data_IF_086448842494
#
_entry.id   IF_086448842494
#
_cell.length_a   1.000
_cell.length_b   1.000
_cell.length_c   1.000
_cell.angle_alpha   90.00
_cell.angle_beta   90.00
_cell.angle_gamma   90.00
#
_symmetry.space_group_name_H-M   'P 1'
#
loop_
_entity.id
_entity.type
_entity.pdbx_description
1 polymer ?
#
# COMPACT_ATOMS: atom_id res chain seq x y z
N UNK A 1 -37.78 -53.46 -51.77
CA UNK A 1 -36.41 -53.38 -51.73
C UNK A 1 -35.97 -52.19 -51.19
N UNK A 2 -36.55 -50.68 -51.84
CA UNK A 2 -36.35 -49.60 -51.12
C UNK A 2 -36.97 -48.92 -49.97
N UNK A 3 -38.23 -49.81 -49.36
CA UNK A 3 -38.66 -49.29 -47.98
C UNK A 3 -37.57 -50.10 -46.99
N UNK A 4 -36.92 -51.23 -47.26
CA UNK A 4 -35.62 -51.96 -46.04
C UNK A 4 -34.20 -50.50 -46.05
N UNK A 5 -33.70 -50.60 -47.24
CA UNK A 5 -33.09 -49.32 -47.47
C UNK A 5 -32.86 -47.74 -46.33
N UNK A 6 -34.35 -47.52 -46.80
CA UNK A 6 -34.43 -46.22 -46.07
C UNK A 6 -35.11 -46.15 -44.62
N UNK A 7 -34.96 -47.70 -44.23
CA UNK A 7 -35.23 -47.95 -42.51
C UNK A 7 -33.86 -47.75 -42.16
N UNK A 8 -33.02 -48.74 -42.57
CA UNK A 8 -31.56 -48.30 -41.82
C UNK A 8 -30.92 -47.41 -42.47
N UNK A 9 -31.11 -46.15 -43.69
CA UNK A 9 -30.54 -45.23 -43.63
C UNK A 9 -31.00 -44.07 -42.04
N UNK A 10 -32.79 -44.51 -41.87
CA UNK A 10 -32.69 -43.45 -40.40
C UNK A 10 -32.35 -44.32 -39.25
N UNK A 11 -32.18 -45.18 -39.53
CA UNK A 11 -31.18 -45.67 -38.17
C UNK A 11 -29.45 -45.25 -37.91
N UNK A 12 -28.97 -45.36 -39.30
CA UNK A 12 -27.57 -44.89 -39.31
C UNK A 12 -27.33 -43.20 -38.66
N UNK A 13 -28.71 -42.45 -39.43
CA UNK A 13 -28.89 -41.22 -38.64
C UNK A 13 -29.11 -40.94 -37.67
N UNK A 14 -29.56 -41.51 -36.83
CA UNK A 14 -30.21 -41.91 -35.59
C UNK A 14 -29.13 -42.02 -34.74
N UNK A 15 -28.35 -43.30 -34.84
CA UNK A 15 -27.07 -43.28 -34.64
C UNK A 15 -25.98 -42.68 -34.48
N UNK A 16 -26.13 -41.46 -35.58
CA UNK A 16 -25.31 -40.48 -35.76
C UNK A 16 -25.75 -39.26 -34.94
N UNK A 17 -26.74 -39.45 -35.16
CA UNK A 17 -27.23 -37.69 -33.88
C UNK A 17 -26.82 -38.07 -32.54
N UNK A 18 -27.10 -39.31 -32.40
CA UNK A 18 -27.09 -39.68 -30.85
C UNK A 18 -25.34 -39.70 -30.39
N UNK A 19 -24.16 -40.35 -31.20
CA UNK A 19 -23.51 -40.37 -30.82
C UNK A 19 -22.69 -38.69 -30.72
N UNK A 20 -23.49 -37.57 -31.59
CA UNK A 20 -23.12 -36.02 -31.67
C UNK A 20 -23.24 -36.07 -30.47
N UNK A 21 -24.45 -35.70 -29.91
CA UNK A 21 -25.51 -35.41 -28.62
C UNK A 21 -24.51 -35.94 -27.51
N UNK A 22 -23.84 -37.02 -27.40
CA UNK A 22 -23.18 -37.70 -26.40
C UNK A 22 -21.66 -36.95 -26.32
N UNK A 23 -20.97 -36.63 -27.26
CA UNK A 23 -20.37 -36.18 -27.61
C UNK A 23 -20.20 -34.13 -27.04
N UNK A 24 -20.98 -33.63 -27.23
CA UNK A 24 -21.69 -32.41 -26.81
C UNK A 24 -21.95 -32.39 -25.79
N UNK A 25 -22.60 -33.30 -25.03
CA UNK A 25 -22.71 -33.39 -23.37
C UNK A 25 -21.47 -33.73 -22.50
N UNK A 26 -20.71 -34.87 -23.13
CA UNK A 26 -19.53 -34.79 -22.70
C UNK A 26 -18.34 -33.76 -22.62
N UNK A 27 -18.69 -32.69 -23.76
CA UNK A 27 -17.93 -31.36 -24.13
C UNK A 27 -17.97 -30.78 -22.77
N UNK A 28 -19.65 -30.76 -22.57
CA UNK A 28 -19.93 -29.23 -21.41
C UNK A 28 -19.67 -29.62 -19.80
N UNK A 29 -19.64 -30.88 -19.95
CA UNK A 29 -19.22 -31.52 -18.51
C UNK A 29 -18.01 -30.99 -18.30
N UNK A 30 -16.93 -31.80 -19.46
CA UNK A 30 -15.33 -31.04 -19.05
C UNK A 30 -15.31 -29.43 -19.21
N UNK A 31 -16.47 -29.10 -19.93
CA UNK A 31 -15.98 -26.86 -19.59
C UNK A 31 -16.63 -26.95 -18.56
N UNK A 32 -17.57 -27.43 -17.70
CA UNK A 32 -18.02 -27.07 -16.93
C UNK A 32 -16.99 -27.65 -15.28
N UNK A 33 -16.57 -29.24 -15.77
CA UNK A 33 -15.52 -28.97 -14.44
C UNK A 33 -14.40 -28.46 -14.53
N UNK A 34 -13.79 -27.64 -15.16
CA UNK A 34 -12.67 -26.27 -16.22
C UNK A 34 -13.15 -25.00 -15.35
N UNK A 35 -14.10 -24.93 -15.39
CA UNK A 35 -14.50 -23.63 -14.77
C UNK A 35 -14.84 -23.63 -13.06
N UNK A 36 -14.98 -25.26 -12.29
CA UNK A 36 -15.50 -25.33 -11.10
C UNK A 36 -13.73 -25.49 -10.77
N UNK A 37 -13.00 -25.83 -11.18
CA UNK A 37 -11.71 -26.57 -10.85
C UNK A 37 -10.78 -24.77 -10.94
N UNK A 38 -10.99 -24.31 -11.84
CA UNK A 38 -10.80 -22.69 -12.30
C UNK A 38 -11.08 -21.72 -10.43
N UNK A 39 -12.05 -21.86 -10.77
CA UNK A 39 -12.83 -20.85 -9.80
C UNK A 39 -12.38 -21.51 -8.19
N UNK A 40 -12.56 -22.86 -7.68
CA UNK A 40 -11.58 -23.11 -6.78
C UNK A 40 -10.00 -22.76 -6.41
N UNK A 41 -9.06 -22.82 -7.43
CA UNK A 41 -7.93 -22.23 -7.51
C UNK A 41 -7.49 -21.13 -7.24
N UNK A 42 -8.48 -20.11 -7.90
CA UNK A 42 -8.40 -18.64 -7.70
C UNK A 42 -8.90 -18.16 -6.21
N UNK A 43 -9.93 -19.00 -5.67
CA UNK A 43 -10.23 -18.85 -4.22
C UNK A 43 -9.29 -19.31 -3.03
N UNK A 44 -8.81 -20.33 -3.22
CA UNK A 44 -7.38 -20.76 -2.39
C UNK A 44 -6.29 -19.75 -2.48
N UNK A 45 -6.05 -19.47 -3.98
CA UNK A 45 -5.17 -18.38 -4.27
C UNK A 45 -5.48 -17.37 -3.58
N UNK A 46 -6.43 -16.67 -3.46
CA UNK A 46 -6.98 -15.74 -2.81
C UNK A 46 -7.19 -15.30 -1.45
N UNK A 47 -6.90 -16.54 -0.80
CA UNK A 47 -6.56 -16.89 0.94
C UNK A 47 -5.02 -16.55 1.02
N UNK A 48 -4.65 -16.81 0.26
CA UNK A 48 -2.76 -17.26 0.18
C UNK A 48 -1.95 -15.97 0.20
N UNK A 49 -2.67 -15.04 -0.56
CA UNK A 49 -2.19 -13.43 -0.81
C UNK A 49 -2.76 -12.90 0.30
N UNK A 50 -4.34 -12.84 1.02
CA UNK A 50 -5.11 -12.07 1.77
C UNK A 50 -4.02 -12.70 3.14
N UNK A 51 -3.92 -13.85 3.15
CA UNK A 51 -3.13 -14.58 4.05
C UNK A 51 -1.58 -13.45 4.21
N UNK A 52 -0.58 -13.50 3.19
CA UNK A 52 0.63 -13.18 2.78
C UNK A 52 0.69 -11.54 2.93
N UNK A 53 -0.52 -10.63 2.60
CA UNK A 53 -0.69 -9.24 2.61
C UNK A 53 -1.10 -9.05 4.05
N UNK A 54 -1.75 -9.74 5.13
CA UNK A 54 -2.29 -9.58 6.33
C UNK A 54 -0.50 -9.63 7.13
N UNK A 55 0.08 -10.93 7.22
CA UNK A 55 1.18 -11.24 7.68
C UNK A 55 2.41 -10.13 7.58
N UNK A 56 2.28 -9.66 6.31
CA UNK A 56 3.34 -8.53 5.71
C UNK A 56 2.98 -7.19 6.49
N UNK A 57 1.57 -6.75 6.21
CA UNK A 57 1.15 -5.21 7.06
C UNK A 57 1.12 -5.40 8.57
N UNK A 58 1.21 -6.77 9.23
CA UNK A 58 1.25 -6.54 10.78
C UNK A 58 2.74 -6.38 11.14
N UNK A 59 3.49 -7.30 10.48
CA UNK A 59 4.89 -7.30 10.66
C UNK A 59 5.38 -5.45 10.20
N UNK A 60 4.89 -5.02 9.22
CA UNK A 60 5.33 -3.63 8.97
C UNK A 60 4.66 -2.57 10.24
N UNK A 61 3.44 -3.35 10.82
CA UNK A 61 2.53 -2.37 11.74
C UNK A 61 3.36 -2.31 13.17
N UNK A 62 4.17 -3.84 13.83
CA UNK A 62 4.94 -3.97 14.11
C UNK A 62 6.20 -3.40 14.72
N UNK A 63 7.10 -2.91 13.52
CA UNK A 63 7.72 -1.83 13.28
C UNK A 63 7.42 -0.92 13.26
N UNK A 64 6.41 -0.63 13.31
CA UNK A 64 5.70 1.14 13.28
C UNK A 64 5.72 1.59 14.56
N UNK A 65 5.09 0.61 15.42
CA UNK A 65 5.03 0.31 16.81
C UNK A 65 6.21 0.26 17.87
N UNK A 66 7.38 0.00 17.43
CA UNK A 66 8.73 -0.25 17.76
C UNK A 66 9.11 0.96 18.13
N UNK A 67 9.38 1.60 16.69
CA UNK A 67 9.61 2.85 15.98
C UNK A 67 8.92 4.06 17.17
N UNK A 68 7.55 4.09 17.39
CA UNK A 68 7.29 4.52 18.34
C UNK A 68 7.53 4.39 19.98
N UNK A 69 7.20 3.33 19.71
CA UNK A 69 7.89 3.03 21.42
C UNK A 69 9.45 3.71 22.05
N UNK A 70 10.14 3.79 20.97
CA UNK A 70 11.08 3.88 20.77
C UNK A 70 11.63 5.57 21.18
N UNK A 71 10.65 6.02 20.67
CA UNK A 71 10.68 7.53 19.82
C UNK A 71 11.79 8.09 21.02
N UNK A 72 11.29 8.58 22.73
CA UNK A 72 12.44 9.37 23.66
C UNK A 72 13.87 8.77 23.80
N UNK A 73 14.00 7.63 23.68
CA UNK A 73 15.41 6.56 23.28
C UNK A 73 16.08 7.43 22.25
N UNK A 74 15.41 7.42 21.35
CA UNK A 74 15.77 8.06 19.50
C UNK A 74 16.08 9.26 19.51
N UNK A 75 15.70 9.71 20.75
CA UNK A 75 16.26 11.39 20.47
C UNK A 75 17.59 11.64 21.89
N UNK A 76 17.70 10.99 21.99
CA UNK A 76 19.57 10.61 22.45
C UNK A 76 19.91 9.88 21.71
N UNK A 77 19.51 9.42 20.71
CA UNK A 77 20.92 8.13 20.17
C UNK A 77 21.20 9.52 18.68
N UNK A 78 22.48 9.05 18.78
CA UNK A 78 23.21 10.00 17.32
C UNK A 78 22.80 8.92 16.36
N UNK A 79 23.16 10.21 14.85
CA UNK A 79 22.94 10.07 13.67
C UNK A 79 23.07 8.68 13.24
N UNK A 80 24.58 8.05 13.99
CA UNK A 80 25.10 6.88 13.25
C UNK A 80 24.42 5.82 13.85
N UNK A 81 23.80 5.98 14.95
CA UNK A 81 22.82 4.82 15.81
C UNK A 81 21.60 4.84 15.23
N UNK A 82 20.92 5.92 14.57
CA UNK A 82 19.62 5.95 14.02
C UNK A 82 19.73 5.22 12.52
N UNK A 83 21.04 5.54 12.03
CA UNK A 83 21.06 5.09 10.61
C UNK A 83 21.36 3.68 10.53
N UNK A 84 22.30 3.44 11.44
CA UNK A 84 22.00 1.55 11.63
C UNK A 84 20.79 0.95 11.85
N UNK A 85 20.25 1.35 12.84
CA UNK A 85 19.00 0.89 12.95
C UNK A 85 17.58 1.11 11.89
N UNK A 86 18.11 2.11 11.14
CA UNK A 86 16.98 2.29 9.69
C UNK A 86 17.52 1.07 9.10
N UNK A 87 18.92 0.81 8.73
CA UNK A 87 19.74 -0.29 8.23
C UNK A 87 19.20 -1.76 8.24
N UNK A 88 18.78 -1.89 10.04
CA UNK A 88 18.39 -3.08 10.14
C UNK A 88 16.50 -3.43 9.69
N UNK A 89 16.14 -2.68 9.81
CA UNK A 89 14.39 -2.17 9.28
C UNK A 89 14.60 -2.77 8.14
N UNK A 90 15.43 -1.94 6.66
CA UNK A 90 15.78 -2.33 5.55
C UNK A 90 15.86 -3.81 5.24
N UNK A 91 17.08 -4.47 6.11
CA UNK A 91 17.05 -5.66 6.07
C UNK A 91 15.94 -6.70 5.95
N UNK A 92 15.35 -6.56 7.27
CA UNK A 92 14.01 -6.99 7.51
C UNK A 92 12.92 -6.98 6.80
N UNK A 93 12.84 -5.35 6.23
CA UNK A 93 11.87 -5.72 5.35
C UNK A 93 12.03 -4.53 3.94
N UNK A 94 12.39 -5.55 2.85
CA UNK A 94 13.43 -5.01 1.43
C UNK A 94 12.38 -4.32 0.61
N UNK A 95 11.36 -4.21 0.94
CA UNK A 95 10.01 -3.18 0.32
C UNK A 95 10.07 -1.90 1.38
N UNK A 96 11.03 -1.84 2.24
CA UNK A 96 11.13 -0.12 2.80
C UNK A 96 12.13 0.53 2.07
N UNK A 97 11.50 1.81 1.62
CA UNK A 97 12.88 2.16 0.53
C UNK A 97 13.41 3.42 1.95
N UNK A 98 12.68 4.06 2.95
CA UNK A 98 13.07 4.82 3.93
C UNK A 98 12.46 4.92 4.81
N UNK A 99 13.10 5.43 5.89
CA UNK A 99 12.29 5.44 7.50
C UNK A 99 12.55 7.28 7.31
N UNK A 100 11.22 7.95 7.33
CA UNK A 100 11.18 9.27 7.97
C UNK A 100 10.64 9.65 9.31
N UNK A 101 10.82 11.22 9.60
CA UNK A 101 10.73 11.40 10.82
C UNK A 101 10.03 12.98 10.91
N UNK A 102 8.30 13.01 11.16
CA UNK A 102 7.98 14.30 10.84
C UNK A 102 7.92 14.77 11.78
N UNK A 103 8.38 16.36 12.07
CA UNK A 103 8.31 17.31 13.16
C UNK A 103 6.87 18.22 13.53
N UNK A 104 6.14 18.35 14.45
CA UNK A 104 5.08 19.50 14.81
C UNK A 104 6.17 20.39 14.74
N UNK A 105 5.70 21.55 14.03
CA UNK A 105 6.45 23.11 14.37
C UNK A 105 5.55 23.85 14.20
N UNK A 106 5.97 24.74 15.44
CA UNK A 106 4.49 26.03 15.32
C UNK A 106 5.50 27.29 14.69
N UNK A 107 4.71 28.20 14.45
CA UNK A 107 4.81 29.29 13.59
C UNK A 107 5.78 30.09 14.18
N UNK A 108 5.40 30.20 15.74
CA UNK A 108 6.88 30.67 16.45
C UNK A 108 8.19 30.51 16.45
N UNK A 109 8.07 28.80 16.54
CA UNK A 109 9.46 27.76 16.47
C UNK A 109 9.59 28.00 15.03
N UNK A 110 8.53 28.18 13.71
CA UNK A 110 10.10 28.16 12.19
C UNK A 110 11.18 28.60 12.60
N UNK A 111 11.50 30.19 12.86
CA UNK A 111 12.87 30.42 12.38
C UNK A 111 13.63 29.80 13.25
N UNK A 112 13.70 29.76 14.29
CA UNK A 112 14.67 29.32 15.37
C UNK A 112 14.89 27.28 14.62
N UNK A 113 14.30 26.75 13.91
CA UNK A 113 13.98 25.67 13.78
C UNK A 113 14.76 25.54 12.06
N UNK A 114 14.45 26.48 11.54
CA UNK A 114 15.36 26.16 9.97
C UNK A 114 16.52 26.84 10.55
N UNK A 115 16.76 28.01 11.09
CA UNK A 115 18.07 28.30 11.38
C UNK A 115 19.20 27.06 12.34
N UNK A 116 18.32 26.15 13.28
CA UNK A 116 19.17 24.97 13.66
C UNK A 116 19.84 24.19 12.74
N UNK A 117 18.66 23.89 11.55
CA UNK A 117 19.75 23.30 10.36
C UNK A 117 20.66 23.94 9.46
N UNK A 118 20.26 24.84 9.36
CA UNK A 118 21.58 26.19 8.47
C UNK A 118 22.70 26.24 9.01
N UNK A 119 22.59 26.24 10.55
CA UNK A 119 23.85 25.67 11.25
C UNK A 119 24.73 24.02 10.79
N UNK A 120 23.44 23.21 11.17
CA UNK A 120 23.93 22.01 11.42
C UNK A 120 24.50 21.40 9.46
N UNK A 121 24.63 22.41 8.68
CA UNK A 121 25.14 22.13 7.44
C UNK A 121 23.93 22.04 6.22
N UNK A 122 23.05 22.53 6.49
CA UNK A 122 22.19 22.99 5.38
C UNK A 122 21.72 24.12 5.15
N UNK A 123 22.59 25.02 4.17
CA UNK A 123 22.45 26.22 4.70
C UNK A 123 21.38 27.20 3.52
N UNK A 124 20.79 26.11 2.51
CA UNK A 124 19.76 26.06 2.19
C UNK A 124 18.07 25.90 2.91
N UNK A 125 18.32 25.00 3.67
CA UNK A 125 17.02 24.77 4.57
C UNK A 125 16.05 25.67 4.77
N UNK A 126 14.98 25.37 4.48
CA UNK A 126 13.88 26.18 4.98
C UNK A 126 12.40 25.00 4.59
N UNK A 127 11.21 25.45 5.66
CA UNK A 127 10.20 24.94 5.53
C UNK A 127 9.59 25.28 4.01
N UNK A 128 9.09 24.14 3.11
CA UNK A 128 9.09 24.06 1.46
C UNK A 128 7.06 23.48 1.89
N UNK A 129 6.33 24.00 0.59
CA UNK A 129 5.35 23.05 0.52
C UNK A 129 5.36 22.64 -0.61
N UNK A 130 4.47 21.57 -0.79
CA UNK A 130 4.34 21.06 -2.33
C UNK A 130 2.82 21.25 -3.21
N UNK A 131 2.91 21.50 -4.41
CA UNK A 131 1.97 21.98 -4.94
C UNK A 131 1.50 20.27 -5.50
N UNK A 132 0.08 20.24 -6.15
CA UNK A 132 -0.07 18.99 -6.75
C UNK A 132 0.90 17.96 -7.81
N UNK A 133 1.54 19.10 -8.27
CA UNK A 133 2.45 18.67 -9.36
C UNK A 133 4.12 18.33 -9.31
N UNK A 134 3.95 18.10 -7.38
CA UNK A 134 5.45 17.91 -6.45
C UNK A 134 6.29 19.26 -6.29
N UNK A 135 6.20 20.12 -7.12
CA UNK A 135 6.89 21.27 -7.09
C UNK A 135 7.02 22.31 -5.46
N UNK A 136 8.35 22.13 -5.30
CA UNK A 136 8.47 22.69 -4.10
C UNK A 136 8.94 23.98 -3.88
N UNK A 137 7.60 24.74 -3.44
CA UNK A 137 8.28 26.45 -2.93
C UNK A 137 7.89 26.51 -1.48
N UNK A 138 8.79 27.78 -1.05
CA UNK A 138 8.74 28.18 0.48
C UNK A 138 7.19 27.94 1.21
N UNK A 139 7.54 27.53 2.43
CA UNK A 139 5.51 27.28 2.81
C UNK A 139 5.06 28.70 3.48
N UNK A 140 3.86 29.59 2.99
CA UNK A 140 3.37 29.81 3.55
C UNK A 140 3.22 29.99 4.96
N UNK A 141 3.10 31.50 5.65
CA UNK A 141 2.94 31.37 7.11
C UNK A 141 1.67 30.53 7.41
N UNK A 142 1.71 29.82 8.24
CA UNK A 142 0.54 29.35 8.90
C UNK A 142 0.36 28.91 10.43
N UNK A 143 -0.24 28.44 11.32
CA UNK A 143 -0.12 28.20 12.74
C UNK A 143 0.75 26.74 12.91
N UNK A 144 0.84 26.05 12.09
CA UNK A 144 1.56 24.64 12.46
C UNK A 144 2.05 24.14 11.04
N UNK A 145 3.24 23.31 11.43
CA UNK A 145 3.65 22.81 10.08
C UNK A 145 4.48 21.09 10.06
N UNK A 146 3.94 20.26 9.12
CA UNK A 146 4.84 18.82 9.59
C UNK A 146 5.68 18.31 8.76
N UNK A 147 7.06 19.04 9.16
CA UNK A 147 8.00 18.90 8.65
C UNK A 147 8.42 17.99 8.26
N UNK A 148 9.19 17.75 7.37
CA UNK A 148 10.60 16.65 7.51
C UNK A 148 11.34 16.94 8.19
N UNK A 149 11.90 16.29 9.32
CA UNK A 149 12.71 16.79 10.02
C UNK A 149 14.11 15.71 9.69
N UNK A 150 13.76 14.28 9.51
CA UNK A 150 14.73 13.19 9.18
C UNK A 150 14.39 12.28 7.83
N UNK A 151 15.20 11.57 7.09
CA UNK A 151 15.12 10.67 6.55
C UNK A 151 16.03 9.60 6.47
N UNK A 152 15.94 8.03 6.45
CA UNK A 152 17.27 7.68 5.96
C UNK A 152 16.57 6.30 4.81
N UNK A 153 17.62 6.05 4.37
CA UNK A 153 18.94 6.78 3.90
C UNK A 153 18.48 7.87 3.17
N UNK A 154 19.68 8.99 3.65
CA UNK A 154 19.38 10.33 3.04
C UNK A 154 19.84 10.30 1.64
N UNK A 155 19.23 9.94 0.95
CA UNK A 155 19.62 9.50 -0.86
C UNK A 155 19.53 10.90 -1.51
N UNK A 156 20.35 11.41 -2.32
CA UNK A 156 20.32 12.71 -3.06
C UNK A 156 18.73 12.96 -3.47
N UNK A 157 17.76 11.61 -3.82
CA UNK A 157 16.88 12.24 -4.39
C UNK A 157 15.53 12.64 -3.26
N UNK A 158 15.99 12.01 -2.11
CA UNK A 158 14.88 12.38 -0.55
C UNK A 158 15.48 13.66 -0.34
N UNK A 159 16.82 13.95 0.17
CA UNK A 159 17.69 15.29 0.73
C UNK A 159 16.64 16.20 0.43
N UNK A 160 16.49 16.90 -1.15
CA UNK A 160 15.67 17.46 -1.28
C UNK A 160 14.22 17.87 -0.88
N UNK A 161 13.71 16.91 -0.31
CA UNK A 161 12.72 16.65 0.45
C UNK A 161 12.46 17.32 2.06
N UNK A 162 13.87 16.78 2.50
CA UNK A 162 14.15 17.71 4.12
C UNK A 162 13.52 19.57 4.30
N UNK A 163 13.07 19.48 5.40
CA UNK A 163 11.74 20.56 5.74
C UNK A 163 10.80 20.56 4.94
N UNK A 164 10.21 19.49 3.85
CA UNK A 164 8.75 19.22 2.89
C UNK A 164 7.90 19.54 4.22
N UNK A 165 6.72 20.55 4.33
CA UNK A 165 5.57 20.14 5.25
C UNK A 165 4.41 19.43 4.84
N UNK A 166 4.75 18.13 5.20
CA UNK A 166 3.10 17.27 4.85
C UNK A 166 1.86 17.89 4.74
N UNK A 167 1.68 18.87 5.65
CA UNK A 167 0.65 19.63 5.76
C UNK A 167 0.25 20.58 4.68
N UNK A 168 0.81 20.65 3.83
CA UNK A 168 0.63 21.39 2.73
C UNK A 168 -0.23 20.72 1.72
N UNK A 169 -0.07 19.60 1.79
CA UNK A 169 -1.13 18.27 0.99
C UNK A 169 -1.83 17.99 1.61
N UNK A 170 -3.16 17.88 1.34
CA UNK A 170 -4.78 17.74 1.84
C UNK A 170 -4.46 15.85 2.49
N UNK A 171 -3.74 15.23 1.05
CA UNK A 171 -4.12 13.68 1.40
C UNK A 171 -3.27 13.14 2.01
N UNK A 172 -1.95 13.40 2.32
CA UNK A 172 -1.12 13.28 4.01
C UNK A 172 -1.25 13.89 4.62
N UNK A 173 -1.62 15.00 4.75
CA UNK A 173 -2.60 15.75 6.09
C UNK A 173 -3.54 15.37 6.86
N UNK A 174 -4.78 14.45 6.08
CA UNK A 174 -6.06 13.62 6.09
C UNK A 174 -5.30 12.29 7.00
N UNK A 175 -4.15 11.43 6.61
CA UNK A 175 -3.55 10.27 6.95
C UNK A 175 -3.25 10.54 7.93
N UNK A 176 -1.96 11.90 8.27
CA UNK A 176 -1.73 12.04 9.44
C UNK A 176 -2.26 12.56 10.62
N UNK A 177 -3.32 13.40 9.98
CA UNK A 177 -4.08 13.40 11.38
C UNK A 177 -5.31 12.56 11.67
N UNK A 178 -5.55 11.30 10.98
CA UNK A 178 -6.06 10.24 11.58
C UNK A 178 -5.03 9.31 12.31
N UNK A 179 -3.64 9.44 12.00
CA UNK A 179 -2.51 8.76 12.76
C UNK A 179 -2.46 9.51 14.29
N UNK A 180 -2.97 10.46 14.66
CA UNK A 180 -2.69 11.45 15.45
C UNK A 180 -3.95 11.39 16.45
N UNK A 181 -5.30 11.27 15.71
CA UNK A 181 -6.75 11.15 16.55
C UNK A 181 -6.50 9.70 17.01
N UNK A 182 -6.62 8.62 16.23
CA UNK A 182 -6.63 7.21 16.62
C UNK A 182 -5.23 6.65 17.14
N UNK A 183 -4.16 7.15 17.49
CA UNK A 183 -3.22 6.63 17.66
C UNK A 183 -2.74 5.32 17.36
N UNK A 184 -3.28 4.54 16.32
CA UNK A 184 -2.99 3.81 15.00
C UNK A 184 -2.20 3.76 13.61
N UNK A 185 -1.61 2.75 13.05
CA UNK A 185 -1.19 3.22 11.69
C UNK A 185 -2.26 3.28 10.73
N UNK A 186 -1.52 4.49 9.65
CA UNK A 186 -2.38 4.88 9.00
C UNK A 186 -1.91 4.91 7.33
N UNK A 187 -2.35 4.89 6.42
CA UNK A 187 -1.88 5.04 4.93
C UNK A 187 -2.32 6.23 4.07
N UNK A 188 -1.48 6.59 3.37
CA UNK A 188 -1.33 7.40 2.18
C UNK A 188 -0.50 7.04 0.82
N UNK A 189 -0.94 7.88 -0.47
CA UNK A 189 0.12 7.70 -1.68
C UNK A 189 1.68 8.26 -1.02
N UNK A 190 2.79 8.26 -1.71
CA UNK A 190 3.93 8.96 -0.92
C UNK A 190 4.18 10.27 -1.94
N UNK A 191 3.45 10.60 -2.83
CA UNK A 191 3.52 11.29 -4.19
C UNK A 191 3.66 12.70 -3.15
N UNK A 192 4.43 13.66 -3.21
CA UNK A 192 5.78 13.75 -4.31
C UNK A 192 6.69 13.34 -4.39
N UNK A 193 7.50 12.51 -2.98
CA UNK A 193 8.67 11.90 -2.76
C UNK A 193 8.94 10.62 -4.25
N UNK A 194 7.96 10.28 -3.84
CA UNK A 194 7.69 9.08 -4.74
C UNK A 194 6.39 8.25 -5.41
N UNK A 195 6.12 8.46 -6.62
CA UNK A 195 4.71 7.94 -7.01
C UNK A 195 4.49 6.51 -7.17
N UNK A 196 5.31 5.88 -7.23
CA UNK A 196 5.10 4.17 -7.40
C UNK A 196 5.71 3.66 -5.56
N UNK A 197 5.46 4.34 -4.61
CA UNK A 197 5.24 4.31 -3.53
C UNK A 197 4.12 4.43 -2.35
N UNK A 198 4.05 3.94 -0.95
CA UNK A 198 3.10 4.86 -0.25
C UNK A 198 3.75 5.00 0.59
N UNK A 199 3.34 5.74 1.92
CA UNK A 199 3.70 6.00 3.07
C UNK A 199 2.29 5.30 4.45
N UNK A 200 3.17 5.20 5.19
CA UNK A 200 2.83 4.63 6.81
C UNK A 200 3.33 5.26 7.51
N UNK A 201 1.89 6.02 7.74
CA UNK A 201 2.01 6.72 9.17
C UNK A 201 1.96 6.51 10.51
N UNK A 202 2.62 6.79 11.73
CA UNK A 202 2.57 6.51 13.16
C UNK A 202 2.45 7.88 13.94
N UNK A 203 1.91 8.16 14.81
CA UNK A 203 1.84 9.21 15.64
C UNK A 203 2.90 9.22 16.89
N UNK A 204 3.69 9.81 17.48
CA UNK A 204 4.68 9.90 18.48
C UNK A 204 3.82 10.93 19.64
N UNK A 205 4.14 10.81 20.56
CA UNK A 205 3.37 11.67 21.66
C UNK A 205 4.41 11.85 22.88
N UNK A 206 4.38 13.20 23.49
CA UNK A 206 4.97 13.37 24.26
C UNK A 206 4.86 12.87 25.59
N UNK A 207 5.91 12.12 25.88
CA UNK A 207 5.51 11.57 27.26
C UNK A 207 6.18 9.49 27.04
N UNK A 208 6.25 8.75 27.68
CA UNK A 208 6.28 7.17 28.18
C UNK A 208 4.94 6.66 27.57
N UNK A 209 3.98 7.03 27.38
CA UNK A 209 2.90 6.12 27.33
C UNK A 209 1.88 6.79 26.61
N UNK A 210 1.65 6.35 24.79
CA UNK A 210 0.28 6.98 23.89
C UNK A 210 -1.16 7.45 25.02
N UNK A 211 -1.79 8.18 24.85
CA UNK A 211 -2.73 9.25 25.49
C UNK A 211 -3.81 8.17 25.17
N UNK A 212 -4.53 8.20 25.70
CA UNK A 212 -6.08 7.47 26.07
C UNK A 212 -6.70 8.20 25.33
N UNK A 213 -7.18 9.42 25.52
CA UNK A 213 -8.29 10.12 24.78
C UNK A 213 -7.42 10.96 23.26
N UNK A 214 -8.68 10.95 22.48
CA UNK A 214 -8.43 11.94 21.09
C UNK A 214 -7.86 13.15 21.87
N UNK A 215 -8.59 13.83 22.22
CA UNK A 215 -8.42 15.07 22.95
C UNK A 215 -6.40 15.11 23.26
N UNK A 216 -6.37 14.33 24.04
CA UNK A 216 -5.15 14.48 24.98
C UNK A 216 -3.66 13.80 23.55
N UNK A 217 -4.32 12.87 22.68
CA UNK A 217 -3.17 12.47 21.29
C UNK A 217 -3.62 14.02 20.47
N UNK A 218 -4.37 14.56 20.71
CA UNK A 218 -4.09 15.92 19.97
C UNK A 218 -3.04 16.94 20.16
N UNK A 219 -3.24 17.43 21.89
CA UNK A 219 -2.84 18.02 22.33
C UNK A 219 -1.06 18.00 22.54
N UNK A 220 -0.61 16.31 22.77
CA UNK A 220 0.18 15.89 23.00
C UNK A 220 1.23 15.54 22.12
N UNK A 221 0.90 15.11 21.00
CA UNK A 221 1.50 15.50 19.12
C UNK A 221 3.07 15.63 19.42
N UNK A 222 3.90 15.31 19.24
CA UNK A 222 5.22 15.43 19.51
C UNK A 222 6.16 15.37 17.69
N UNK A 223 5.27 14.23 16.69
CA UNK A 223 6.19 14.30 15.71
C UNK A 223 5.05 12.88 14.95
N UNK A 224 5.19 12.59 13.46
CA UNK A 224 5.27 11.25 12.89
C UNK A 224 5.91 10.43 12.82
N UNK A 225 6.13 9.21 12.82
CA UNK A 225 6.96 8.61 11.81
C UNK A 225 6.58 7.47 10.91
N UNK A 226 7.21 8.07 9.40
CA UNK A 226 6.65 7.15 8.91
C UNK A 226 7.69 6.36 7.97
N UNK A 227 7.00 5.04 7.20
CA UNK A 227 8.41 4.38 6.29
C UNK A 227 7.60 4.20 5.08
N UNK A 228 8.35 4.67 4.15
CA UNK A 228 8.15 4.90 2.76
C UNK A 228 8.52 3.63 1.90
N UNK A 229 7.28 2.82 1.78
CA UNK A 229 6.87 1.84 1.37
C UNK A 229 7.59 1.80 -0.55
N UNK A 230 8.00 0.90 -1.23
CA UNK A 230 7.95 0.53 -2.51
C UNK A 230 6.87 -0.03 -2.86
N UNK A 231 5.83 -0.12 -3.54
CA UNK A 231 5.01 -0.16 -3.65
C UNK A 231 4.78 -1.87 -4.96
N UNK A 232 5.90 -1.38 -5.82
CA UNK A 232 6.11 -2.91 -6.76
C UNK A 232 6.34 -3.78 -5.90
N UNK A 233 7.82 -3.53 -5.00
CA UNK A 233 8.73 -4.74 -4.40
C UNK A 233 7.91 -5.04 -3.51
N UNK A 234 6.82 -4.51 -2.68
CA UNK A 234 5.75 -5.37 -1.97
C UNK A 234 5.03 -6.09 -2.35
N UNK A 235 4.30 -5.69 -3.26
CA UNK A 235 3.14 -6.36 -3.89
C UNK A 235 4.19 -7.56 -4.57
N UNK A 236 4.91 -7.44 -5.45
CA UNK A 236 5.63 -8.66 -5.47
C UNK A 236 6.00 -9.47 -4.84
N UNK A 237 6.50 -9.27 -4.10
CA UNK A 237 6.89 -9.71 -2.61
C UNK A 237 5.36 -11.14 -1.86
N UNK A 238 4.39 -10.34 -2.14
CA UNK A 238 3.04 -10.98 -1.91
C UNK A 238 2.37 -12.12 -3.33
N UNK A 239 2.25 -11.58 -4.45
CA UNK A 239 2.24 -12.13 -5.53
C UNK A 239 3.22 -13.43 -6.07
N UNK A 240 4.31 -13.86 -5.29
CA UNK A 240 5.37 -14.31 -6.16
C UNK A 240 5.11 -15.68 -6.50
N UNK A 241 5.44 -16.20 -8.20
CA UNK A 241 5.11 -16.82 -8.59
C UNK A 241 3.41 -16.61 -9.90
N UNK A 242 3.25 -15.91 -9.62
CA UNK A 242 1.94 -15.41 -9.85
C UNK A 242 1.86 -14.41 -10.69
N UNK A 243 2.62 -14.51 -11.93
CA UNK A 243 2.64 -13.28 -12.85
C UNK A 243 1.60 -12.92 -13.54
N UNK A 244 0.50 -13.51 -13.59
CA UNK A 244 -0.75 -13.47 -14.01
C UNK A 244 -2.14 -12.73 -13.16
N UNK A 245 -1.92 -12.30 -12.29
CA UNK A 245 -2.66 -11.66 -11.03
C UNK A 245 -2.44 -10.09 -11.47
N UNK A 246 -3.40 -9.08 -11.28
CA UNK A 246 -3.76 -8.02 -11.57
C UNK A 246 -4.00 -7.48 -9.95
N UNK A 247 -3.00 -7.33 -9.19
CA UNK A 247 -3.82 -6.17 -7.75
C UNK A 247 -3.50 -4.93 -7.76
N UNK A 248 -4.88 -4.35 -7.00
CA UNK A 248 -5.16 -3.22 -6.51
C UNK A 248 -5.05 -3.07 -5.01
N UNK A 249 -3.96 -2.05 -4.61
CA UNK A 249 -4.10 -2.04 -3.25
C UNK A 249 -4.45 -0.43 -2.97
N UNK A 250 -5.62 -0.70 -2.07
CA UNK A 250 -6.36 0.84 -1.73
C UNK A 250 -6.29 1.14 -0.15
N UNK A 251 -6.45 2.14 0.01
CA UNK A 251 -6.74 2.58 1.34
C UNK A 251 -7.99 3.38 1.87
N UNK A 252 -8.99 3.14 3.14
CA UNK A 252 -9.82 4.07 2.82
C UNK A 252 -10.02 5.16 3.48
N UNK A 253 -10.35 6.67 3.02
CA UNK A 253 -10.44 7.18 3.76
C UNK A 253 -11.61 7.77 4.24
N UNK A 254 -12.69 7.19 4.73
CA UNK A 254 -13.59 7.06 5.47
C UNK A 254 -15.23 6.96 4.40
N UNK A 255 -14.94 8.11 2.92
CA UNK A 255 -15.73 8.50 2.11
C UNK A 255 -15.58 8.05 0.83
N UNK A 256 -14.27 7.28 0.24
CA UNK A 256 -13.96 6.56 -0.72
C UNK A 256 -12.67 5.67 -0.77
N UNK A 257 -12.23 5.52 -1.07
CA UNK A 257 -11.15 4.11 -1.68
C UNK A 257 -9.94 5.03 -2.40
N UNK A 258 -9.02 4.85 -1.67
CA UNK A 258 -7.68 5.91 -2.44
C UNK A 258 -6.89 5.16 -2.48
N UNK A 259 -6.25 4.62 -4.25
CA UNK A 259 -5.52 3.94 -4.71
C UNK A 259 -4.27 4.53 -3.94
N UNK A 260 -3.87 3.06 -3.43
CA UNK A 260 -1.95 3.24 -2.76
C UNK A 260 -1.32 2.96 -4.30
N UNK A 261 -1.32 1.96 -4.80
CA UNK A 261 -1.04 0.79 -6.28
C UNK A 261 -1.80 -0.09 -6.82
N UNK A 262 -1.78 0.17 -7.75
CA UNK A 262 -2.19 -0.39 -9.15
C UNK A 262 -1.75 -1.06 -10.19
N UNK A 263 -1.36 -2.40 -10.21
CA UNK A 263 -0.62 -3.65 -10.64
C UNK A 263 -1.64 -4.30 -12.11
N UNK A 264 -1.44 -3.80 -13.14
CA UNK A 264 -2.61 -4.53 -14.24
C UNK A 264 -2.60 -5.71 -14.33
N UNK A 265 -3.52 -6.24 -14.31
CA UNK A 265 -3.43 -7.80 -15.12
C UNK A 265 -2.51 -7.89 -16.40
N UNK A 266 -1.80 -8.47 -16.70
CA UNK A 266 -1.50 -9.00 -18.06
C UNK A 266 -2.19 -8.91 -18.95
N UNK A 267 -2.52 -9.30 -19.94
CA UNK A 267 -3.45 -9.36 -21.05
C UNK A 267 -3.50 -10.74 -21.30
N UNK A 268 -4.20 -12.12 -21.75
CA UNK A 268 -4.63 -13.01 -21.84
C UNK A 268 -3.92 -13.33 -23.46
N UNK A 269 -2.70 -13.93 -23.07
CA UNK A 269 -2.47 -14.51 -24.78
C UNK A 269 -2.41 -15.71 -25.47
N UNK A 270 -3.38 -16.48 -24.49
CA UNK A 270 -4.15 -17.25 -25.60
C UNK A 270 -5.54 -17.08 -26.11
N UNK A 271 -5.83 -17.41 -27.21
CA UNK A 271 -7.04 -17.56 -27.36
C UNK A 271 -8.56 -17.69 -26.44
N UNK A 272 -8.18 -18.98 -25.65
CA UNK A 272 -9.24 -19.42 -24.76
C UNK A 272 -9.49 -18.01 -23.45
N UNK A 273 -8.30 -18.02 -22.98
CA UNK A 273 -8.37 -16.61 -21.62
C UNK A 273 -8.49 -15.58 -21.90
N UNK A 274 -8.94 -14.89 -23.56
CA UNK A 274 -9.51 -13.86 -24.19
C UNK A 274 -11.13 -13.93 -23.88
N UNK A 275 -11.95 -14.85 -23.89
CA UNK A 275 -13.22 -15.52 -23.71
C UNK A 275 -13.77 -15.62 -22.69
N UNK A 276 -12.88 -16.11 -21.72
CA UNK A 276 -13.15 -16.41 -20.15
C UNK A 276 -13.37 -14.77 -19.06
N UNK A 277 -14.78 -14.68 -18.65
CA UNK A 277 -14.85 -13.49 -17.29
C UNK A 277 -13.56 -13.65 -16.59
N UNK A 278 -12.89 -12.54 -16.96
CA UNK A 278 -11.81 -12.41 -15.48
C UNK A 278 -12.65 -12.47 -13.98
N UNK A 279 -11.94 -13.54 -13.30
CA UNK A 279 -12.81 -13.27 -11.88
C UNK A 279 -11.90 -12.18 -11.46
N UNK A 280 -12.71 -12.11 -9.85
CA UNK A 280 -12.50 -10.64 -9.31
C UNK A 280 -13.15 -11.46 -8.06
N UNK A 281 -11.96 -10.75 -7.20
CA UNK A 281 -12.08 -10.99 -5.63
C UNK A 281 -11.26 -10.04 -4.65
N UNK A 282 -12.57 -9.36 -3.57
CA UNK A 282 -12.22 -8.04 -3.08
C UNK A 282 -11.83 -8.63 -1.65
N UNK A 283 -10.85 -8.37 -1.11
CA UNK A 283 -9.90 -8.54 0.25
C UNK A 283 -10.29 -7.06 1.15
N UNK A 284 -11.08 -7.75 2.20
CA UNK A 284 -10.59 -6.30 3.14
C UNK A 284 -9.81 -6.77 4.68
N UNK A 285 -9.01 -5.81 4.30
CA UNK A 285 -7.68 -5.58 5.49
C UNK A 285 -8.07 -4.98 6.30
N UNK A 286 -8.36 -5.12 7.26
CA UNK A 286 -8.25 -3.87 8.04
C UNK A 286 -7.13 -4.16 9.29
N UNK A 287 -6.44 -2.80 9.33
CA UNK A 287 -5.05 -2.61 9.98
C UNK A 287 -6.35 -1.32 11.04
N UNK A 288 -6.56 -1.69 11.80
CA UNK A 288 -7.28 -0.50 12.76
C UNK A 288 -6.39 0.45 13.16
N UNK A 289 -6.83 1.89 12.45
CA UNK A 289 -8.09 2.11 11.94
C UNK A 289 -8.08 2.08 10.30
N UNK A 290 -7.06 2.03 10.05
CA UNK A 290 -6.80 1.77 8.11
C UNK A 290 -7.58 0.45 7.24
N UNK A 291 -8.52 0.67 6.82
CA UNK A 291 -8.44 -0.28 5.94
C UNK A 291 -7.88 -0.87 4.47
N UNK A 292 -7.29 -1.32 4.31
CA UNK A 292 -6.64 -2.02 2.87
C UNK A 292 -7.78 -3.11 2.11
N UNK A 293 -7.56 -2.22 0.92
CA UNK A 293 -8.27 -3.04 -0.36
C UNK A 293 -7.76 -3.85 -0.94
N UNK A 294 -7.45 -4.99 -1.00
CA UNK A 294 -7.13 -5.41 -2.27
C UNK A 294 -7.90 -6.36 -2.93
N UNK A 295 -7.91 -5.99 -4.21
CA UNK A 295 -8.88 -6.35 -5.64
C UNK A 295 -7.71 -7.02 -6.62
N UNK A 296 -8.50 -8.09 -6.68
CA UNK A 296 -7.71 -9.22 -7.63
C UNK A 296 -8.34 -9.24 -8.65
N UNK A 297 -7.97 -9.53 -9.70
CA UNK A 297 -8.12 -9.60 -11.61
C UNK A 297 -7.55 -10.98 -12.20
#
# INVERSE_FOLDING_TARGET
MTLALAYLSKRRLAAALFGVLVVLLALLVAIRNDMVQADKAFVELSYEIESSLTRKLDSLNATMRSLSGMHHAMTLLSQQELSAFAQEIERSHPSVKAILQLRLIDMEEKHAYENGFRTAGFPAFSITASDRQGILSPSADKPEYMSLNFVEPLTPGLARYLGLDFYSRSDLRMAIDRAIHSGEVTAAPAAPLDKDAFLLFKAVYKGFFAPETTKERQTQVDGVYALLIDAPAFVDDIIDGHDRLGLRLSTWNGTSPTTLYEQATPPATDFIGRRLPSQRADTRISLTPTRFHATME
#
